data_IF_486889508984
#
_entry.id   IF_486889508984
#
_cell.length_a   1.000
_cell.length_b   1.000
_cell.length_c   1.000
_cell.angle_alpha   90.00
_cell.angle_beta   90.00
_cell.angle_gamma   90.00
#
_symmetry.space_group_name_H-M   'P 1'
#
loop_
_entity.id
_entity.type
_entity.pdbx_description
1 polymer ?
#
# COMPACT_ATOMS: atom_id res chain seq x y z
N UNK A 1 -33.02 -17.35 26.01
CA UNK A 1 -32.60 -16.94 24.73
C UNK A 1 -31.30 -16.72 24.54
N UNK A 2 -30.81 -17.72 24.40
CA UNK A 2 -28.89 -18.42 24.13
C UNK A 2 -29.10 -18.33 22.54
N UNK A 3 -27.95 -18.00 22.10
CA UNK A 3 -27.84 -18.01 20.59
C UNK A 3 -28.00 -16.88 19.57
N UNK A 4 -27.04 -16.00 19.57
CA UNK A 4 -26.70 -14.96 18.44
C UNK A 4 -26.05 -14.40 18.34
N UNK A 5 -24.98 -14.17 18.92
CA UNK A 5 -23.07 -13.49 19.01
C UNK A 5 -22.34 -13.95 18.27
N UNK A 6 -21.96 -15.33 19.14
CA UNK A 6 -21.07 -15.46 18.98
C UNK A 6 -20.18 -16.08 17.70
N UNK A 7 -20.86 -16.19 16.77
CA UNK A 7 -20.22 -16.32 15.08
C UNK A 7 -19.72 -15.34 14.04
N UNK A 8 -19.72 -14.43 14.76
CA UNK A 8 -18.75 -13.14 13.46
C UNK A 8 -17.53 -13.19 13.72
N UNK A 9 -16.86 -13.17 14.95
CA UNK A 9 -15.79 -13.15 15.42
C UNK A 9 -14.38 -14.20 15.15
N UNK A 10 -14.58 -14.98 14.46
CA UNK A 10 -13.67 -16.56 14.40
C UNK A 10 -12.97 -16.92 12.73
N UNK A 11 -13.74 -15.71 11.85
CA UNK A 11 -13.11 -16.23 10.66
C UNK A 11 -11.80 -14.85 9.54
N UNK A 12 -11.13 -14.00 10.55
CA UNK A 12 -10.40 -13.11 9.99
C UNK A 12 -8.74 -13.62 10.45
N UNK A 13 -8.43 -14.67 10.92
CA UNK A 13 -7.11 -14.82 11.33
C UNK A 13 -6.09 -15.30 10.31
N UNK A 14 -6.67 -16.03 9.19
CA UNK A 14 -5.76 -17.06 8.78
C UNK A 14 -4.82 -16.01 6.96
N UNK A 15 -4.98 -15.02 6.64
CA UNK A 15 -4.60 -14.31 5.72
C UNK A 15 -3.28 -13.66 5.35
N UNK A 16 -3.25 -12.73 6.41
CA UNK A 16 -1.99 -11.77 6.04
C UNK A 16 -0.78 -12.57 7.08
N UNK A 17 -0.15 -13.64 7.57
CA UNK A 17 0.45 -14.00 8.16
C UNK A 17 1.29 -14.52 7.86
N UNK A 18 1.24 -15.05 6.30
CA UNK A 18 1.94 -16.13 5.41
C UNK A 18 2.60 -14.92 4.36
N UNK A 19 3.07 -14.28 3.86
CA UNK A 19 3.53 -13.33 3.26
C UNK A 19 4.84 -12.61 3.85
N UNK A 20 5.03 -12.75 4.75
CA UNK A 20 6.01 -12.12 5.31
C UNK A 20 7.71 -12.85 5.95
N UNK A 21 7.19 -13.78 6.08
CA UNK A 21 8.31 -14.83 6.94
C UNK A 21 9.52 -15.70 5.51
N UNK A 22 9.29 -15.58 4.09
CA UNK A 22 9.59 -16.12 2.99
C UNK A 22 11.20 -15.43 2.97
N UNK A 23 11.10 -14.08 2.77
CA UNK A 23 12.01 -13.21 2.49
C UNK A 23 13.60 -12.80 2.45
N UNK A 24 13.70 -13.34 3.83
CA UNK A 24 14.97 -13.01 5.05
C UNK A 24 15.99 -13.98 4.81
N UNK A 25 15.92 -15.05 3.81
CA UNK A 25 16.55 -15.90 3.60
C UNK A 25 18.05 -16.11 3.01
N UNK A 26 17.68 -15.09 1.61
CA UNK A 26 18.72 -15.03 0.30
C UNK A 26 19.76 -14.12 0.06
N UNK A 27 20.04 -13.02 1.26
CA UNK A 27 21.62 -12.32 1.12
C UNK A 27 22.74 -13.14 1.77
N UNK A 28 23.64 -13.94 1.24
CA UNK A 28 24.74 -13.81 1.21
C UNK A 28 25.86 -14.52 0.03
N UNK A 29 26.70 -13.99 -0.51
CA UNK A 29 27.99 -14.26 -1.11
C UNK A 29 28.02 -13.79 -2.79
N UNK A 30 28.87 -12.75 -2.81
CA UNK A 30 29.73 -13.13 -3.71
C UNK A 30 30.31 -11.56 -4.01
N UNK A 31 31.99 -11.03 -3.48
CA UNK A 31 32.47 -10.07 -3.84
C UNK A 31 33.44 -10.94 -4.54
N UNK A 32 33.95 -9.71 -6.01
CA UNK A 32 34.95 -10.44 -6.70
C UNK A 32 35.16 -9.89 -8.27
N UNK A 33 35.82 -9.27 -7.60
CA UNK A 33 37.26 -8.52 -9.22
C UNK A 33 36.66 -8.11 -10.21
N UNK A 34 37.24 -7.13 -10.33
CA UNK A 34 37.53 -5.81 -11.95
C UNK A 34 38.23 -6.80 -12.27
N UNK A 35 38.47 -6.78 -14.15
CA UNK A 35 39.10 -7.05 -15.03
C UNK A 35 38.53 -5.51 -16.63
N UNK A 36 39.94 -5.30 -17.06
CA UNK A 36 39.33 -4.60 -18.33
C UNK A 36 39.78 -4.77 -19.73
N UNK A 37 39.36 -4.76 -20.34
CA UNK A 37 39.70 -5.56 -21.58
C UNK A 37 39.25 -4.91 -22.65
N UNK A 38 39.91 -4.14 -23.72
CA UNK A 38 39.37 -3.72 -24.79
C UNK A 38 38.85 -4.23 -25.68
N UNK A 39 38.07 -4.06 -26.67
CA UNK A 39 38.33 -3.90 -28.11
C UNK A 39 36.82 -4.07 -28.80
N UNK A 40 37.09 -3.25 -29.91
CA UNK A 40 35.50 -3.04 -31.03
C UNK A 40 35.64 -4.43 -31.87
N UNK A 41 34.37 -4.31 -32.10
CA UNK A 41 33.85 -4.44 -33.56
C UNK A 41 32.50 -4.44 -34.03
N UNK A 42 32.32 -4.05 -35.38
CA UNK A 42 31.29 -3.59 -35.87
C UNK A 42 29.85 -4.43 -36.30
N UNK A 43 28.84 -3.77 -36.25
CA UNK A 43 27.68 -4.18 -37.33
C UNK A 43 27.39 -5.50 -37.45
N UNK A 44 25.76 -5.83 -36.93
CA UNK A 44 24.84 -6.18 -37.98
C UNK A 44 23.32 -6.17 -37.26
N UNK A 45 22.32 -5.57 -38.13
CA UNK A 45 21.25 -5.56 -37.58
C UNK A 45 20.56 -7.39 -37.42
N UNK A 46 19.59 -7.10 -36.52
CA UNK A 46 18.71 -8.52 -36.58
C UNK A 46 18.26 -8.48 -35.15
N UNK A 47 17.16 -8.03 -34.98
CA UNK A 47 16.47 -7.93 -33.43
C UNK A 47 15.14 -8.64 -34.13
N UNK A 48 15.51 -10.05 -34.15
CA UNK A 48 14.32 -11.32 -34.69
C UNK A 48 13.75 -10.86 -33.05
N UNK A 49 12.58 -10.51 -32.70
CA UNK A 49 11.26 -10.79 -32.10
C UNK A 49 10.17 -11.42 -32.57
N UNK A 50 9.95 -12.22 -32.87
CA UNK A 50 8.39 -13.02 -33.04
C UNK A 50 8.27 -13.67 -31.99
N UNK A 51 7.94 -13.13 -30.77
CA UNK A 51 7.25 -13.87 -30.06
C UNK A 51 5.65 -13.41 -30.18
N UNK A 52 4.45 -14.12 -30.78
CA UNK A 52 3.12 -14.01 -30.63
C UNK A 52 2.94 -13.71 -29.23
N UNK A 53 2.96 -12.12 -28.73
CA UNK A 53 2.44 -11.45 -27.86
C UNK A 53 1.24 -11.79 -27.96
N UNK A 54 0.04 -12.55 -27.23
CA UNK A 54 -1.29 -12.77 -27.51
C UNK A 54 -1.76 -11.39 -26.53
N UNK A 55 -2.87 -10.61 -27.12
CA UNK A 55 -2.95 -8.98 -26.52
C UNK A 55 -3.78 -9.59 -24.96
N UNK A 56 -2.56 -9.15 -24.00
CA UNK A 56 -3.28 -9.28 -22.80
C UNK A 56 -4.52 -8.53 -22.54
N UNK A 57 -5.98 -9.14 -21.97
CA UNK A 57 -7.18 -8.43 -22.17
C UNK A 57 -6.68 -8.37 -20.33
N UNK A 58 -6.62 -7.39 -20.27
CA UNK A 58 -6.23 -7.29 -18.70
C UNK A 58 -8.34 -6.59 -17.98
N UNK A 59 -8.48 -7.39 -17.09
CA UNK A 59 -10.10 -7.43 -16.30
C UNK A 59 -9.78 -5.92 -15.35
N UNK A 60 -10.66 -5.23 -15.35
CA UNK A 60 -11.24 -4.21 -14.71
C UNK A 60 -10.20 -3.07 -14.80
N UNK A 61 -10.83 -2.20 -14.06
CA UNK A 61 -10.28 -0.30 -14.38
C UNK A 61 -8.80 -0.63 -13.33
N UNK A 62 -7.94 -0.26 -13.40
CA UNK A 62 -6.73 0.45 -12.76
C UNK A 62 -7.20 2.02 -12.49
N UNK A 63 -7.39 1.78 -11.23
CA UNK A 63 -7.56 3.82 -10.90
C UNK A 63 -5.97 4.87 -10.90
N UNK A 64 -6.05 5.54 -11.56
CA UNK A 64 -5.08 6.39 -11.53
C UNK A 64 -5.08 6.99 -10.05
N UNK A 65 -3.17 6.36 -9.13
CA UNK A 65 -2.89 7.57 -8.07
C UNK A 65 -2.85 9.00 -8.70
N UNK A 66 -3.69 9.69 -7.46
CA UNK A 66 -2.63 10.98 -6.97
C UNK A 66 -2.40 11.24 -6.16
N UNK A 67 -1.59 12.58 -5.47
CA UNK A 67 -1.10 12.57 -4.24
C UNK A 67 -1.96 13.05 -2.80
N UNK A 68 -3.44 13.03 -3.53
CA UNK A 68 -4.40 13.49 -2.88
C UNK A 68 -5.45 12.22 -1.62
N UNK A 69 -4.80 10.98 -3.32
CA UNK A 69 -5.27 9.85 -2.39
C UNK A 69 -4.47 9.09 -1.26
N UNK A 70 -5.38 8.12 -0.81
CA UNK A 70 -4.50 7.79 0.42
C UNK A 70 -3.64 6.18 0.00
N UNK A 71 -2.16 6.77 -0.23
CA UNK A 71 -1.22 5.41 -0.94
C UNK A 71 -1.87 3.83 0.04
N UNK A 72 -1.82 3.99 0.92
CA UNK A 72 -1.57 2.45 1.34
C UNK A 72 -2.98 1.79 0.50
N UNK A 73 -4.44 2.74 0.87
CA UNK A 73 -5.36 2.09 0.23
C UNK A 73 -5.07 2.11 -1.16
N UNK A 74 -5.03 2.87 -2.12
CA UNK A 74 -3.80 2.89 -3.20
C UNK A 74 -3.00 1.37 -3.71
N UNK A 75 -2.51 1.53 -2.99
CA UNK A 75 -1.11 -0.17 -2.73
C UNK A 75 -2.27 -1.03 -2.97
N UNK A 76 -3.02 -1.22 -1.86
CA UNK A 76 -3.94 -2.52 -1.76
C UNK A 76 -4.68 -2.84 -2.85
N UNK A 77 -5.31 -1.95 -3.42
CA UNK A 77 -5.92 -2.03 -4.92
C UNK A 77 -5.13 -2.38 -6.18
N UNK A 78 -3.82 -1.84 -5.98
CA UNK A 78 -2.88 -2.25 -7.25
C UNK A 78 -2.59 -3.51 -6.93
N UNK A 79 -2.37 -4.06 -6.15
CA UNK A 79 -1.67 -5.42 -5.57
C UNK A 79 -3.39 -6.55 -5.95
N UNK A 80 -4.14 -6.02 -5.74
CA UNK A 80 -5.29 -6.92 -5.79
C UNK A 80 -5.21 -7.12 -7.83
N UNK A 81 -5.32 -5.78 -8.32
CA UNK A 81 -5.30 -5.66 -9.62
C UNK A 81 -4.43 -6.68 -10.31
N UNK A 82 -3.18 -6.89 -9.93
CA UNK A 82 -1.87 -7.62 -10.18
C UNK A 82 -2.56 -9.28 -10.07
N UNK A 83 -3.20 -9.27 -9.46
CA UNK A 83 -3.41 -10.60 -8.80
C UNK A 83 -4.39 -11.49 -9.59
N UNK A 84 -5.50 -10.22 -9.91
CA UNK A 84 -7.06 -10.52 -10.64
C UNK A 84 -6.16 -10.73 -11.96
N UNK A 85 -5.07 -10.25 -12.43
CA UNK A 85 -4.37 -10.42 -14.18
C UNK A 85 -3.99 -11.11 -14.28
N UNK A 86 -3.05 -11.86 -12.89
CA UNK A 86 -2.11 -12.88 -13.04
C UNK A 86 -0.92 -12.28 -13.97
N UNK A 87 -0.51 -10.79 -13.16
CA UNK A 87 0.42 -10.31 -13.23
C UNK A 87 1.67 -10.65 -12.79
N UNK A 88 2.77 -11.63 -13.32
CA UNK A 88 3.75 -11.99 -12.03
C UNK A 88 5.09 -11.57 -12.26
N UNK A 89 5.35 -10.41 -13.99
CA UNK A 89 6.69 -10.05 -14.40
C UNK A 89 6.53 -8.79 -13.57
N UNK A 90 8.06 -8.85 -12.54
CA UNK A 90 7.98 -7.29 -12.00
C UNK A 90 8.23 -5.82 -12.88
N UNK A 91 8.78 -6.28 -14.34
CA UNK A 91 9.01 -5.35 -15.05
C UNK A 91 7.47 -4.91 -15.45
N UNK A 92 6.42 -6.10 -15.66
CA UNK A 92 5.26 -5.68 -16.04
C UNK A 92 4.42 -4.62 -15.08
N UNK A 93 4.53 -5.38 -13.75
CA UNK A 93 4.20 -4.73 -12.41
C UNK A 93 4.73 -3.06 -12.54
N UNK A 94 6.04 -3.15 -12.88
CA UNK A 94 6.81 -1.57 -12.54
C UNK A 94 5.94 -0.73 -13.61
N UNK A 95 6.18 -0.92 -14.56
CA UNK A 95 5.37 -0.35 -16.07
C UNK A 95 3.74 -0.55 -15.52
N UNK A 96 3.04 -0.97 -14.97
CA UNK A 96 1.35 -0.59 -14.90
C UNK A 96 1.90 0.65 -13.54
N UNK A 97 2.44 0.09 -12.89
CA UNK A 97 2.47 1.42 -11.54
C UNK A 97 2.66 2.60 -11.84
N UNK A 98 3.88 2.55 -12.68
CA UNK A 98 4.10 4.04 -13.18
C UNK A 98 3.30 4.84 -14.17
N UNK A 99 3.00 3.73 -14.87
CA UNK A 99 1.26 4.15 -15.77
C UNK A 99 0.13 5.05 -15.31
N UNK A 100 0.03 4.13 -13.78
CA UNK A 100 -0.86 4.54 -13.23
C UNK A 100 -1.11 5.99 -12.10
N UNK A 101 0.09 6.60 -12.14
CA UNK A 101 0.30 7.50 -11.34
C UNK A 101 -0.13 8.90 -11.96
N UNK A 102 -0.44 9.76 -11.74
CA UNK A 102 -0.84 11.46 -12.07
C UNK A 102 0.74 11.74 -12.25
N UNK A 103 1.06 12.67 -13.74
CA UNK A 103 1.97 13.53 -13.72
C UNK A 103 2.77 13.96 -12.29
N UNK A 104 1.99 14.59 -11.36
CA UNK A 104 2.50 15.16 -10.14
C UNK A 104 3.16 14.06 -9.00
N UNK A 105 2.68 12.57 -9.29
CA UNK A 105 2.79 11.53 -8.61
C UNK A 105 4.37 10.91 -9.21
N UNK A 106 4.38 11.34 -10.78
CA UNK A 106 5.29 10.79 -11.40
C UNK A 106 6.97 11.02 -11.02
N UNK A 107 6.51 12.90 -11.36
CA UNK A 107 7.52 13.51 -10.57
C UNK A 107 8.09 13.51 -9.48
N UNK A 108 6.97 13.09 -8.54
CA UNK A 108 7.76 13.04 -6.77
C UNK A 108 8.47 11.76 -6.87
N UNK A 109 8.07 10.77 -7.83
CA UNK A 109 8.74 9.40 -7.16
C UNK A 109 10.40 9.99 -8.11
N UNK A 110 10.15 9.94 -9.18
CA UNK A 110 11.47 10.64 -9.91
C UNK A 110 12.19 11.24 -9.01
N UNK A 111 11.73 12.75 -8.34
CA UNK A 111 12.72 13.31 -7.51
C UNK A 111 12.92 12.63 -6.31
N UNK A 112 12.09 11.33 -5.76
CA UNK A 112 12.96 11.02 -4.60
C UNK A 112 13.73 9.60 -4.88
N UNK A 113 13.98 9.24 -6.39
CA UNK A 113 14.88 8.53 -6.50
C UNK A 113 16.43 9.20 -7.43
N UNK A 114 16.42 10.10 -7.40
CA UNK A 114 17.81 11.02 -7.85
C UNK A 114 18.42 10.42 -6.92
N UNK A 115 20.03 9.65 -7.73
CA UNK A 115 20.35 10.28 -9.45
C UNK A 115 19.54 9.02 -10.29
N UNK A 116 18.98 8.14 -9.63
CA UNK A 116 18.29 6.86 -10.49
C UNK A 116 17.27 7.13 -11.50
N UNK A 117 16.68 7.04 -12.17
CA UNK A 117 15.52 6.91 -13.09
C UNK A 117 14.32 5.98 -12.24
N UNK A 118 13.39 5.81 -12.55
CA UNK A 118 12.45 4.98 -11.99
C UNK A 118 12.25 3.80 -12.60
N UNK A 119 12.53 4.23 -13.75
CA UNK A 119 12.44 2.92 -15.13
C UNK A 119 13.97 1.79 -15.08
N UNK A 120 14.79 2.66 -14.30
CA UNK A 120 16.36 1.80 -13.85
C UNK A 120 16.15 1.06 -12.40
N UNK A 121 15.31 0.99 -11.47
CA UNK A 121 15.42 0.89 -10.14
C UNK A 121 14.53 -0.44 -10.02
N UNK A 122 14.38 -1.70 -9.21
CA UNK A 122 13.81 -2.64 -8.90
C UNK A 122 12.58 -1.84 -8.38
N UNK A 123 11.05 -2.48 -8.69
CA UNK A 123 9.98 -2.31 -8.35
C UNK A 123 9.72 -2.17 -6.66
N UNK A 124 10.39 -2.59 -6.05
CA UNK A 124 10.29 -2.94 -4.63
C UNK A 124 11.17 -1.30 -3.78
N UNK A 125 12.13 -1.05 -4.13
CA UNK A 125 12.30 0.21 -4.26
C UNK A 125 11.74 1.68 -4.54
N UNK A 126 11.19 1.41 -5.73
CA UNK A 126 9.60 2.28 -5.94
C UNK A 126 8.58 2.61 -4.62
N UNK A 127 8.32 1.19 -4.43
CA UNK A 127 7.08 1.02 -2.91
C UNK A 127 7.87 0.91 -1.92
N UNK A 128 9.09 0.95 -1.66
CA UNK A 128 9.82 1.59 -0.15
C UNK A 128 9.64 2.86 -0.34
N UNK A 129 9.89 3.46 -1.91
CA UNK A 129 10.37 4.82 -1.89
C UNK A 129 8.77 5.63 -1.04
N UNK A 130 7.95 5.48 -1.75
CA UNK A 130 6.66 5.95 -1.41
C UNK A 130 6.36 5.65 -0.38
N UNK A 131 6.06 4.23 0.64
CA UNK A 131 5.55 4.31 1.60
C UNK A 131 6.58 4.99 2.52
N UNK A 132 7.66 5.04 2.57
CA UNK A 132 8.33 5.98 3.13
C UNK A 132 7.87 7.27 3.36
N UNK A 133 8.08 8.03 1.91
CA UNK A 133 7.60 9.00 1.88
C UNK A 133 5.77 9.32 2.48
N UNK A 134 5.00 8.46 2.16
CA UNK A 134 3.33 8.67 2.36
C UNK A 134 3.51 8.35 3.77
N UNK A 135 4.23 7.39 4.76
CA UNK A 135 4.08 7.03 5.84
C UNK A 135 4.33 8.05 6.97
N UNK A 136 5.79 8.62 6.50
CA UNK A 136 6.14 10.12 7.25
C UNK A 136 5.19 11.13 7.68
N UNK A 137 4.15 11.06 7.09
CA UNK A 137 3.50 12.81 6.61
C UNK A 137 1.82 12.35 7.97
N UNK A 138 1.99 11.61 8.50
CA UNK A 138 0.96 11.14 9.89
C UNK A 138 1.79 11.01 11.11
N UNK A 139 2.14 11.57 12.07
CA UNK A 139 2.44 11.34 13.35
C UNK A 139 1.33 10.83 13.94
N UNK A 140 1.74 9.58 14.61
CA UNK A 140 0.72 8.88 15.56
C UNK A 140 0.13 9.72 16.64
N UNK A 141 0.73 10.89 17.04
CA UNK A 141 0.23 11.44 18.48
C UNK A 141 -0.79 12.04 17.14
N UNK A 142 -0.29 13.33 16.06
CA UNK A 142 -2.01 13.67 15.73
C UNK A 142 -3.18 12.86 15.27
N UNK A 143 -2.59 11.76 15.13
CA UNK A 143 -3.93 10.32 14.80
C UNK A 143 -4.19 10.28 15.89
N UNK A 144 -3.75 9.94 17.22
CA UNK A 144 -4.38 10.22 18.69
C UNK A 144 -5.05 11.06 18.78
N UNK A 145 -4.58 11.70 18.83
CA UNK A 145 -5.33 13.50 18.60
C UNK A 145 -6.64 13.46 18.20
N UNK A 146 -6.67 12.75 16.68
CA UNK A 146 -7.73 13.19 16.24
C UNK A 146 -8.93 12.37 16.68
N UNK A 147 -8.53 10.87 17.02
CA UNK A 147 -9.39 9.58 17.64
C UNK A 147 -9.66 9.99 18.88
N UNK A 148 -9.02 10.86 19.82
CA UNK A 148 -9.62 11.25 21.00
C UNK A 148 -10.50 12.26 21.28
N UNK A 149 -10.31 13.24 20.42
CA UNK A 149 -11.15 14.32 19.86
C UNK A 149 -12.35 14.01 19.56
N UNK A 150 -12.69 13.13 18.65
CA UNK A 150 -13.76 12.45 18.00
C UNK A 150 -15.27 12.24 18.75
N UNK A 151 -16.31 13.04 18.17
CA UNK A 151 -17.26 12.50 18.90
C UNK A 151 -18.42 12.19 17.75
N UNK A 152 -19.55 11.62 17.90
CA UNK A 152 -20.81 11.60 16.50
C UNK A 152 -20.95 12.75 16.30
N UNK A 153 -20.77 13.42 14.95
CA UNK A 153 -21.95 14.35 14.89
C UNK A 153 -23.50 14.46 15.70
N UNK A 154 -23.96 15.49 15.36
CA UNK A 154 -25.79 15.67 15.87
C UNK A 154 -26.33 14.95 14.66
N UNK A 155 -25.68 15.17 13.49
CA UNK A 155 -26.59 14.67 12.05
C UNK A 155 -26.15 13.19 11.54
N UNK A 156 -25.11 13.15 12.36
CA UNK A 156 -24.18 11.28 11.83
C UNK A 156 -25.12 10.26 12.20
N UNK A 157 -25.13 9.09 11.79
CA UNK A 157 -25.75 7.91 11.86
C UNK A 157 -24.70 7.08 13.14
N UNK A 158 -25.68 6.17 13.98
CA UNK A 158 -24.79 5.35 15.24
C UNK A 158 -23.85 4.73 14.07
N UNK A 159 -24.19 3.99 12.55
CA UNK A 159 -23.28 2.83 12.49
C UNK A 159 -22.24 4.07 11.39
N UNK A 160 -22.41 4.88 10.98
CA UNK A 160 -21.60 5.95 10.07
C UNK A 160 -20.46 6.60 10.87
N UNK A 161 -20.39 6.86 12.70
CA UNK A 161 -19.94 7.40 13.38
C UNK A 161 -18.97 6.05 13.63
N UNK A 162 -19.70 4.45 13.98
CA UNK A 162 -19.15 3.48 14.24
C UNK A 162 -17.46 3.38 13.38
N UNK A 163 -17.99 3.65 11.87
CA UNK A 163 -16.82 3.32 10.74
C UNK A 163 -15.98 4.61 10.67
N UNK A 164 -16.45 6.02 11.13
CA UNK A 164 -15.27 6.60 11.31
C UNK A 164 -14.47 6.53 12.15
N UNK A 165 -15.17 6.57 13.31
CA UNK A 165 -13.94 6.18 14.96
C UNK A 165 -13.07 5.02 14.41
N UNK A 166 -13.93 3.93 13.94
CA UNK A 166 -12.85 2.69 13.51
C UNK A 166 -11.67 3.01 12.05
N UNK A 167 -12.46 3.85 11.69
CA UNK A 167 -11.21 4.45 10.33
C UNK A 167 -10.25 5.31 11.34
N UNK A 168 -10.17 5.83 12.08
CA UNK A 168 -9.25 6.47 12.76
C UNK A 168 -8.45 6.14 13.92
N UNK A 169 -9.11 4.71 14.45
CA UNK A 169 -8.09 4.37 15.10
C UNK A 169 -7.36 3.34 14.37
N UNK A 170 -7.49 3.08 13.23
CA UNK A 170 -6.60 2.15 11.96
C UNK A 170 -4.94 2.84 12.41
N UNK A 171 -5.51 4.06 12.19
CA UNK A 171 -3.83 5.42 11.98
C UNK A 171 -3.11 5.45 13.34
N UNK A 172 -3.76 4.86 14.89
CA UNK A 172 -3.25 5.03 16.11
C UNK A 172 -1.93 4.39 16.35
N UNK A 173 -1.70 3.18 15.86
CA UNK A 173 -1.20 2.32 16.57
C UNK A 173 -1.28 1.89 17.73
N UNK A 174 -2.87 1.71 18.27
CA UNK A 174 -2.82 0.82 19.69
C UNK A 174 -2.44 -0.29 19.84
N UNK A 175 -2.22 -1.12 18.79
CA UNK A 175 -1.32 -2.44 18.96
C UNK A 175 -2.86 -3.50 19.70
N UNK A 176 -2.35 -3.76 20.84
CA UNK A 176 -2.75 -4.94 21.18
C UNK A 176 -4.41 -4.34 21.99
N UNK A 177 -4.15 -3.10 22.27
CA UNK A 177 -5.32 -2.17 23.35
C UNK A 177 -6.12 -1.90 22.07
N UNK A 178 -6.02 -1.70 20.82
CA UNK A 178 -7.22 -1.23 19.91
C UNK A 178 -8.87 -1.66 20.06
N UNK A 179 -9.12 -2.96 20.59
CA UNK A 179 -10.29 -3.27 20.61
C UNK A 179 -11.04 -2.42 21.89
N UNK A 180 -10.36 -2.42 23.49
CA UNK A 180 -10.47 -1.15 24.07
C UNK A 180 -10.19 -0.40 23.93
N UNK A 181 -9.59 0.70 23.39
CA UNK A 181 -9.53 1.65 23.09
C UNK A 181 -10.74 2.10 22.02
N UNK A 182 -11.23 1.66 21.34
CA UNK A 182 -11.73 1.64 20.65
C UNK A 182 -13.23 1.63 21.05
N UNK A 183 -13.58 0.62 21.65
CA UNK A 183 -14.92 0.64 22.31
C UNK A 183 -15.20 1.90 23.39
N UNK A 184 -14.62 1.63 23.98
CA UNK A 184 -14.63 3.06 25.29
C UNK A 184 -14.80 4.55 24.33
N UNK A 185 -13.63 4.75 23.46
CA UNK A 185 -13.84 5.73 22.67
C UNK A 185 -15.42 5.96 22.31
N UNK A 186 -15.79 5.07 21.10
CA UNK A 186 -17.05 4.93 20.75
C UNK A 186 -18.03 5.10 21.89
N UNK A 187 -18.50 4.29 22.81
CA UNK A 187 -19.54 4.69 23.75
C UNK A 187 -19.15 6.37 24.48
N UNK A 188 -17.89 6.88 24.61
CA UNK A 188 -18.05 8.24 25.24
C UNK A 188 -18.07 9.16 24.16
N UNK A 189 -17.75 8.83 22.85
CA UNK A 189 -17.91 9.61 21.90
C UNK A 189 -19.55 9.79 21.51
N UNK A 190 -20.59 8.55 21.58
CA UNK A 190 -22.20 9.09 21.65
C UNK A 190 -22.52 9.59 22.49
N UNK A 191 -21.84 9.97 23.36
CA UNK A 191 -22.76 11.12 24.68
C UNK A 191 -22.41 12.84 24.55
N UNK A 192 -22.65 13.38 23.38
CA UNK A 192 -22.66 14.78 23.39
C UNK A 192 -23.36 14.99 24.13
N UNK A 193 -23.62 14.98 25.53
CA UNK A 193 -23.80 15.29 27.37
C UNK A 193 -22.86 16.96 26.89
N UNK A 194 -23.17 17.39 26.56
CA UNK A 194 -22.94 19.52 26.82
C UNK A 194 -23.56 19.23 28.25
N UNK A 195 -22.17 18.94 29.07
CA UNK A 195 -22.15 19.73 30.31
C UNK A 195 -22.79 21.30 30.57
N UNK A 196 -23.68 21.44 30.65
CA UNK A 196 -24.29 23.10 30.74
C UNK A 196 -23.71 22.69 32.34
#
# INVERSE_FOLDING_TARGET
MKVRVKSLVRDIEWSVFVCTLHWRRGLNKMGGRRKRSTEANSSTAGVEENKNVSPQNYIGHLREFSLKTDWSVYKIQLMQYFLCNNVVDEKCKKAILLNALTEDAFRLVTNLLIPASPCDVPLAEVFECLDRHFMSRKSKFSNRYKFYNSFKEDNEKVNDWLVRVTGLASHCDFGPELTVVLRDRFIMGLCNVQTT
#
